data_IF_359883081614
#
_entry.id   IF_359883081614
#
_cell.length_a   1.000
_cell.length_b   1.000
_cell.length_c   1.000
_cell.angle_alpha   90.00
_cell.angle_beta   90.00
_cell.angle_gamma   90.00
#
_symmetry.space_group_name_H-M   'P 1'
#
loop_
_entity.id
_entity.type
_entity.pdbx_description
1 polymer ?
#
# COMPACT_ATOMS: atom_id res chain seq x y z
N UNK A 1 15.11 0.20 -61.69
CA UNK A 1 14.86 1.39 -61.07
C UNK A 1 13.72 1.41 -59.73
N UNK A 2 12.58 0.44 -60.41
CA UNK A 2 11.61 -0.08 -59.34
C UNK A 2 12.00 -0.87 -58.31
N UNK A 3 12.86 -1.90 -57.88
CA UNK A 3 13.04 -2.53 -57.26
C UNK A 3 14.42 -2.51 -56.08
N UNK A 4 14.90 -1.26 -56.33
CA UNK A 4 15.78 -0.36 -55.89
C UNK A 4 15.28 0.57 -54.83
N UNK A 5 14.14 0.89 -55.09
CA UNK A 5 13.62 1.75 -54.39
C UNK A 5 12.23 1.02 -52.81
N UNK A 6 11.98 -0.08 -53.52
CA UNK A 6 11.62 -1.24 -52.99
C UNK A 6 12.48 -1.68 -51.75
N UNK A 7 13.73 -2.00 -51.86
CA UNK A 7 14.87 -2.44 -51.20
C UNK A 7 14.95 -1.47 -50.31
N UNK A 8 15.27 -0.33 -50.56
CA UNK A 8 15.60 1.23 -49.52
C UNK A 8 14.14 1.19 -48.67
N UNK A 9 13.08 0.84 -49.17
CA UNK A 9 11.70 1.68 -48.38
C UNK A 9 12.09 0.44 -47.17
N UNK A 10 12.37 -0.97 -47.67
CA UNK A 10 12.67 -1.94 -46.37
C UNK A 10 13.33 -1.54 -45.77
N UNK A 11 14.82 -1.73 -46.24
CA UNK A 11 15.64 -0.91 -45.11
C UNK A 11 15.47 0.15 -44.26
N UNK A 12 14.38 0.83 -44.65
CA UNK A 12 14.31 2.24 -43.72
C UNK A 12 13.50 1.50 -42.56
N UNK A 13 12.36 0.64 -42.80
CA UNK A 13 11.51 0.05 -42.24
C UNK A 13 12.28 -0.83 -41.04
N UNK A 14 13.15 -1.59 -41.20
CA UNK A 14 14.23 -2.07 -40.42
C UNK A 14 15.02 -1.95 -39.88
N UNK A 15 15.37 -0.59 -39.91
CA UNK A 15 16.59 0.03 -39.53
C UNK A 15 15.37 0.91 -38.13
N UNK A 16 13.97 1.66 -38.53
CA UNK A 16 13.05 2.43 -37.78
C UNK A 16 12.98 1.57 -36.42
N UNK A 17 12.90 0.13 -36.91
CA UNK A 17 12.23 -0.84 -35.58
C UNK A 17 13.52 -1.30 -34.88
N UNK A 18 14.90 -1.24 -35.25
CA UNK A 18 15.23 -1.40 -34.23
C UNK A 18 15.88 0.20 -33.74
N UNK A 19 15.77 1.03 -33.71
CA UNK A 19 15.83 2.23 -33.09
C UNK A 19 14.93 2.29 -32.19
N UNK A 20 13.99 1.88 -32.03
CA UNK A 20 12.66 2.32 -31.30
C UNK A 20 12.26 0.46 -30.35
N UNK A 21 13.14 -0.04 -29.91
CA UNK A 21 13.62 -1.18 -28.79
C UNK A 21 13.28 -0.42 -27.61
N UNK A 22 12.56 0.33 -27.32
CA UNK A 22 11.65 0.56 -25.87
C UNK A 22 11.90 -0.81 -24.89
N UNK A 23 13.17 -0.27 -24.13
CA UNK A 23 13.55 -1.74 -23.36
C UNK A 23 12.47 -1.75 -22.52
N UNK A 24 11.54 -2.45 -22.46
CA UNK A 24 10.59 -3.09 -21.16
C UNK A 24 11.46 -4.20 -20.52
N UNK A 25 11.85 -3.25 -19.64
CA UNK A 25 12.60 -4.11 -18.44
C UNK A 25 11.07 -4.56 -17.61
N UNK A 26 11.69 -6.10 -17.45
CA UNK A 26 10.24 -6.76 -16.58
C UNK A 26 9.93 -6.08 -15.21
N UNK A 27 9.13 -5.02 -15.67
CA UNK A 27 8.65 -4.15 -14.36
C UNK A 27 8.73 -5.24 -13.22
N UNK A 28 8.89 -5.17 -11.70
CA UNK A 28 8.28 -5.58 -10.66
C UNK A 28 7.32 -5.23 -9.85
N UNK A 29 6.64 -4.55 -10.92
CA UNK A 29 5.17 -3.43 -10.39
C UNK A 29 5.45 -3.13 -9.07
N UNK A 30 6.28 -2.36 -8.86
CA UNK A 30 6.55 -0.94 -7.88
C UNK A 30 6.42 0.41 -8.52
N UNK A 31 5.37 1.09 -8.15
CA UNK A 31 5.58 2.24 -8.01
C UNK A 31 7.01 3.17 -7.94
N UNK A 32 7.37 4.04 -8.99
CA UNK A 32 8.45 4.31 -8.56
C UNK A 32 8.54 6.15 -8.78
N UNK A 33 9.26 6.59 -8.17
CA UNK A 33 9.29 8.31 -8.72
C UNK A 33 10.41 8.63 -9.53
N UNK A 34 10.02 9.81 -10.28
CA UNK A 34 10.98 10.21 -11.50
C UNK A 34 10.95 11.73 -11.29
N UNK A 35 11.74 12.37 -10.48
CA UNK A 35 11.99 13.89 -9.97
C UNK A 35 10.21 13.77 -8.93
N UNK A 36 9.07 14.97 -9.90
CA UNK A 36 7.62 14.98 -9.47
C UNK A 36 6.86 13.96 -9.90
N UNK A 37 6.83 13.33 -10.76
CA UNK A 37 6.07 12.12 -11.00
C UNK A 37 6.10 10.60 -10.13
N UNK A 38 5.22 10.11 -10.56
CA UNK A 38 4.88 8.67 -10.49
C UNK A 38 5.14 7.99 -11.34
N UNK A 39 5.99 7.07 -11.91
CA UNK A 39 5.95 5.95 -12.62
C UNK A 39 5.93 4.77 -12.46
N UNK A 40 4.70 3.66 -13.32
CA UNK A 40 4.80 2.40 -13.05
C UNK A 40 5.04 1.42 -14.47
N UNK A 41 5.73 0.36 -14.49
CA UNK A 41 6.37 0.35 -15.37
C UNK A 41 7.03 0.63 -16.96
N UNK A 42 7.60 1.60 -16.72
CA UNK A 42 8.68 2.85 -17.68
C UNK A 42 7.22 4.03 -18.01
N UNK A 43 5.95 3.64 -17.48
CA UNK A 43 4.94 4.41 -17.59
C UNK A 43 4.84 5.54 -17.01
N UNK A 44 4.23 6.98 -17.22
CA UNK A 44 3.62 7.62 -15.70
C UNK A 44 2.72 7.09 -15.34
N UNK A 45 2.51 6.99 -13.80
CA UNK A 45 1.49 6.97 -13.14
C UNK A 45 0.87 7.61 -12.42
N UNK A 46 -0.36 7.98 -13.16
CA UNK A 46 -1.40 9.14 -12.31
C UNK A 46 -2.29 8.84 -11.30
N UNK A 47 -2.37 8.75 -10.29
CA UNK A 47 -2.94 8.37 -8.81
C UNK A 47 -4.79 8.97 -8.91
N UNK A 48 -5.51 8.10 -9.33
CA UNK A 48 -6.65 8.13 -9.01
C UNK A 48 -7.22 7.62 -7.77
N UNK A 49 -7.82 7.74 -6.65
CA UNK A 49 -8.52 6.92 -5.55
C UNK A 49 -8.96 7.60 -4.40
N UNK A 50 -9.27 6.52 -3.25
CA UNK A 50 -9.93 6.98 -2.41
C UNK A 50 -9.52 6.30 -1.04
N UNK A 51 -10.01 6.56 -0.08
CA UNK A 51 -9.71 6.44 1.42
C UNK A 51 -10.90 5.32 1.70
N UNK A 52 -10.54 4.34 2.30
CA UNK A 52 -11.07 3.10 2.84
C UNK A 52 -10.41 2.49 4.40
N UNK A 53 -10.30 3.42 5.27
CA UNK A 53 -9.59 2.80 6.74
C UNK A 53 -10.22 1.54 6.94
N UNK A 54 -11.20 1.30 6.49
CA UNK A 54 -11.83 -0.39 7.26
C UNK A 54 -11.78 -1.59 6.66
N UNK A 55 -10.97 -1.62 5.54
CA UNK A 55 -10.95 -2.96 4.67
C UNK A 55 -10.83 -4.20 5.51
N UNK A 56 -9.38 -3.83 6.59
CA UNK A 56 -8.73 -4.78 7.02
C UNK A 56 -9.54 -5.05 8.05
N UNK A 57 -10.13 -4.28 9.10
CA UNK A 57 -10.91 -4.84 9.85
C UNK A 57 -12.37 -5.31 9.15
N UNK A 58 -12.80 -4.56 7.86
CA UNK A 58 -14.37 -5.71 7.55
C UNK A 58 -14.03 -6.85 6.81
N UNK A 59 -12.69 -7.12 6.18
CA UNK A 59 -11.89 -8.28 5.76
C UNK A 59 -11.55 -9.52 7.07
N UNK A 60 -11.54 -8.90 8.32
CA UNK A 60 -11.06 -10.33 8.95
C UNK A 60 -12.22 -10.75 9.81
N UNK A 61 -13.40 -10.49 9.14
CA UNK A 61 -14.48 -12.06 9.44
C UNK A 61 -14.93 -11.69 8.20
N UNK A 62 -14.74 -13.32 7.82
CA UNK A 62 -14.90 -13.96 6.37
C UNK A 62 -16.41 -14.10 6.03
N UNK A 63 -17.30 -13.47 6.51
CA UNK A 63 -18.52 -13.06 6.03
C UNK A 63 -18.90 -11.94 5.30
N UNK A 64 -18.01 -10.96 5.89
CA UNK A 64 -18.00 -9.27 5.42
C UNK A 64 -17.13 -9.31 4.47
N UNK A 65 -16.10 -10.00 3.89
CA UNK A 65 -14.98 -10.12 3.00
C UNK A 65 -15.45 -10.18 1.37
N UNK A 66 -16.82 -10.26 0.83
CA UNK A 66 -18.15 -9.65 -0.28
C UNK A 66 -17.75 -8.36 -0.21
N UNK A 67 -18.08 -7.45 1.05
CA UNK A 67 -18.39 -5.85 1.06
C UNK A 67 -16.68 -5.09 0.93
N UNK A 68 -15.85 -6.13 0.93
CA UNK A 68 -14.05 -5.99 0.38
C UNK A 68 -14.17 -5.87 -0.96
N UNK A 69 -14.25 -7.34 -1.50
CA UNK A 69 -14.42 -7.24 -3.25
C UNK A 69 -15.57 -6.51 -3.83
N UNK A 70 -16.87 -5.94 -3.11
CA UNK A 70 -17.33 -5.14 -4.04
C UNK A 70 -16.99 -3.75 -4.08
N UNK A 71 -16.11 -3.30 -3.10
CA UNK A 71 -15.68 -2.00 -3.16
C UNK A 71 -14.49 -1.89 -3.58
N UNK A 72 -13.87 -3.04 -4.26
CA UNK A 72 -12.51 -2.78 -5.24
C UNK A 72 -13.06 -3.01 -6.97
N UNK A 73 -14.27 -3.89 -6.76
CA UNK A 73 -15.06 -3.86 -8.15
C UNK A 73 -15.63 -3.11 -8.90
N UNK A 74 -16.32 -1.99 -7.98
CA UNK A 74 -17.16 -0.52 -8.17
C UNK A 74 -15.64 0.62 -8.47
N UNK A 75 -14.84 0.94 -7.31
CA UNK A 75 -14.02 1.35 -7.48
C UNK A 75 -13.14 1.21 -8.80
N UNK A 76 -12.71 -0.04 -9.19
CA UNK A 76 -12.07 -0.18 -10.34
C UNK A 76 -13.05 -0.15 -12.15
N UNK A 77 -14.36 -0.33 -11.81
CA UNK A 77 -15.46 0.01 -12.63
C UNK A 77 -15.31 1.65 -12.93
N UNK A 78 -15.28 2.39 -11.87
CA UNK A 78 -15.06 3.67 -11.90
C UNK A 78 -13.47 4.66 -12.28
N UNK A 79 -12.87 3.41 -12.15
CA UNK A 79 -11.36 4.08 -13.20
C UNK A 79 -10.48 4.38 -11.60
N UNK A 80 -10.96 3.98 -10.47
CA UNK A 80 -9.65 4.38 -9.46
C UNK A 80 -8.56 3.03 -9.22
N UNK A 81 -7.45 3.46 -9.06
CA UNK A 81 -6.04 3.15 -9.28
C UNK A 81 -5.42 2.72 -8.16
N UNK A 82 -5.73 3.26 -7.03
CA UNK A 82 -5.37 3.55 -5.52
C UNK A 82 -6.41 3.50 -4.70
N UNK A 83 -6.13 2.53 -3.13
CA UNK A 83 -6.82 3.14 -2.62
C UNK A 83 -5.61 3.07 -1.19
N UNK A 84 -6.25 4.02 -0.33
CA UNK A 84 -5.46 4.24 1.30
C UNK A 84 -6.45 3.80 2.33
N UNK A 85 -5.71 2.96 2.84
CA UNK A 85 -5.92 2.07 4.34
C UNK A 85 -5.47 1.34 5.29
N UNK A 86 -5.37 1.43 6.33
CA UNK A 86 -4.73 1.27 7.66
C UNK A 86 -4.26 -0.29 7.68
N UNK A 87 -2.93 -0.17 7.99
CA UNK A 87 -2.34 -1.26 8.28
C UNK A 87 -2.46 -1.81 9.84
N UNK A 88 -2.83 -0.65 10.53
CA UNK A 88 -3.04 -0.58 11.85
C UNK A 88 -4.40 -0.91 12.44
N UNK A 89 -4.16 -1.34 13.98
CA UNK A 89 -5.35 -1.34 14.95
C UNK A 89 -5.01 -1.34 16.22
N UNK A 90 -4.61 -0.74 17.08
CA UNK A 90 -3.76 -0.65 18.22
C UNK A 90 -4.47 -0.47 19.29
N UNK A 91 -4.39 -1.95 20.08
CA UNK A 91 -5.74 -2.21 21.43
C UNK A 91 -7.00 -1.80 21.22
N UNK A 92 -8.11 -1.74 22.37
CA UNK A 92 -9.27 -1.56 21.90
C UNK A 92 -10.31 -2.72 21.29
N UNK A 93 -11.16 -2.59 20.67
CA UNK A 93 -11.96 -3.63 20.10
C UNK A 93 -11.40 -4.47 19.14
N UNK A 94 -10.89 -5.74 18.66
CA UNK A 94 -11.08 -6.55 17.88
C UNK A 94 -9.50 -5.89 16.88
N UNK A 95 -8.53 -5.65 18.06
CA UNK A 95 -6.95 -4.96 17.78
C UNK A 95 -6.36 -5.93 16.83
N UNK A 96 -5.39 -5.27 15.94
CA UNK A 96 -4.55 -5.72 15.35
C UNK A 96 -3.40 -6.28 15.85
N UNK A 97 -3.03 -5.02 16.87
CA UNK A 97 -1.85 -4.95 17.19
C UNK A 97 -2.67 -5.43 18.89
N UNK A 98 -2.68 -6.01 20.08
CA UNK A 98 -3.22 -5.70 21.09
C UNK A 98 -2.44 -5.61 22.10
N UNK A 99 -1.00 -5.58 22.13
CA UNK A 99 -0.06 -5.38 22.31
C UNK A 99 1.51 -5.02 22.02
N UNK A 100 2.27 -4.61 22.36
CA UNK A 100 3.64 -4.23 21.71
C UNK A 100 4.29 -5.59 21.30
N UNK A 101 4.21 -6.04 20.10
CA UNK A 101 5.00 -7.14 19.06
C UNK A 101 3.72 -8.42 19.08
N UNK A 102 2.79 -8.04 19.93
CA UNK A 102 1.61 -9.09 20.10
C UNK A 102 0.26 -8.92 18.90
N UNK A 103 0.21 -9.77 18.27
CA UNK A 103 -1.07 -9.68 16.81
C UNK A 103 -1.74 -10.31 16.74
N UNK A 104 -3.08 -10.45 16.84
CA UNK A 104 -4.26 -10.96 16.18
C UNK A 104 -3.86 -11.45 14.78
N UNK A 105 -3.92 -12.51 14.39
CA UNK A 105 -3.72 -13.40 13.82
C UNK A 105 -4.96 -13.06 12.56
N UNK A 106 -5.80 -13.08 12.81
CA UNK A 106 -7.34 -13.54 11.90
C UNK A 106 -7.37 -11.67 11.67
N UNK A 107 -6.96 -11.16 12.21
CA UNK A 107 -6.86 -9.54 11.69
C UNK A 107 -5.60 -9.29 10.48
N UNK A 108 -4.54 -10.23 10.40
CA UNK A 108 -3.52 -10.12 9.51
C UNK A 108 -4.09 -10.58 8.04
N UNK A 109 -4.99 -11.72 8.70
CA UNK A 109 -5.30 -12.79 7.24
C UNK A 109 -6.53 -11.78 6.36
N UNK A 110 -7.26 -10.91 7.55
CA UNK A 110 -7.85 -9.88 6.88
C UNK A 110 -6.99 -8.55 5.84
N UNK A 111 -6.39 -8.44 6.21
CA UNK A 111 -5.08 -7.54 5.49
C UNK A 111 -4.36 -8.48 4.36
N UNK A 112 -4.22 -9.82 4.33
CA UNK A 112 -4.03 -10.41 3.37
C UNK A 112 -4.65 -10.22 2.13
N UNK A 113 -6.31 -10.56 2.72
CA UNK A 113 -7.39 -10.89 1.78
C UNK A 113 -7.40 -9.63 0.99
N UNK A 114 -7.25 -8.14 1.77
CA UNK A 114 -7.30 -7.03 1.36
C UNK A 114 -6.28 -6.70 0.08
N UNK A 115 -5.18 -7.03 0.58
CA UNK A 115 -3.60 -7.21 -0.55
C UNK A 115 -4.42 -8.21 -2.16
N UNK A 116 -4.20 -9.07 -1.72
CA UNK A 116 -4.81 -10.14 -2.70
C UNK A 116 -6.10 -9.82 -3.55
N UNK A 117 -7.19 -9.17 -2.87
CA UNK A 117 -8.58 -8.88 -3.63
C UNK A 117 -7.92 -7.19 -4.48
N UNK A 118 -7.43 -6.61 -4.01
CA UNK A 118 -6.76 -5.46 -4.58
C UNK A 118 -5.98 -5.49 -5.61
N UNK A 119 -4.96 -6.51 -5.76
CA UNK A 119 -4.51 -6.98 -7.17
C UNK A 119 -5.18 -7.21 -7.88
N UNK A 120 -6.06 -8.26 -7.42
CA UNK A 120 -6.97 -8.92 -8.71
C UNK A 120 -7.45 -7.93 -9.09
N UNK A 121 -8.07 -7.10 -9.01
CA UNK A 121 -8.48 -5.59 -9.52
C UNK A 121 -7.96 -4.38 -9.76
N UNK A 122 -6.62 -4.98 -9.64
CA UNK A 122 -4.99 -3.86 -10.23
C UNK A 122 -5.57 -2.61 -9.46
N UNK A 123 -5.81 -2.59 -8.20
CA UNK A 123 -5.57 -1.55 -7.22
C UNK A 123 -4.36 -1.27 -6.51
N UNK A 124 -3.30 -0.64 -6.41
CA UNK A 124 -2.51 -0.10 -5.88
C UNK A 124 -2.89 0.36 -4.25
N UNK A 125 -2.34 -0.12 -3.49
CA UNK A 125 -2.28 0.16 -1.78
C UNK A 125 -1.13 1.44 -1.06
N UNK A 126 -1.82 1.89 -0.43
CA UNK A 126 -1.01 2.88 0.45
C UNK A 126 -1.36 2.60 1.64
N UNK A 127 -0.60 2.08 2.50
CA UNK A 127 -0.77 1.28 4.08
C UNK A 127 -0.22 2.60 4.84
N UNK A 128 -1.07 2.59 5.69
CA UNK A 128 -0.80 3.86 6.95
C UNK A 128 -0.61 2.55 7.65
N UNK A 129 0.95 2.51 8.75
CA UNK A 129 1.68 2.07 9.36
C UNK A 129 1.18 2.39 11.32
N UNK A 130 0.51 3.72 11.60
CA UNK A 130 0.19 4.39 12.70
C UNK A 130 -0.82 5.01 12.11
N UNK A 131 -1.58 5.79 13.27
CA UNK A 131 -2.18 7.13 13.44
C UNK A 131 -1.70 8.08 14.30
N UNK A 132 -1.79 9.39 14.05
CA UNK A 132 -1.49 10.91 15.09
C UNK A 132 -2.55 10.84 15.99
N UNK A 133 -3.82 10.26 15.88
CA UNK A 133 -5.57 10.15 16.52
C UNK A 133 -5.93 9.04 17.32
N UNK A 134 -6.25 9.01 17.75
CA UNK A 134 -6.81 8.15 18.67
C UNK A 134 -7.93 6.79 18.23
N UNK A 135 -8.40 7.24 17.36
CA UNK A 135 -9.11 6.52 16.33
C UNK A 135 -8.28 5.01 15.95
N UNK A 136 -8.43 4.17 16.71
CA UNK A 136 -7.89 2.76 16.62
C UNK A 136 -6.84 2.61 17.47
N UNK A 137 -6.26 3.38 18.30
CA UNK A 137 -5.27 3.36 19.06
C UNK A 137 -4.05 4.86 18.66
N UNK A 138 -3.07 4.42 17.66
CA UNK A 138 -2.09 5.18 17.62
C UNK A 138 -1.36 5.57 18.40
N UNK A 139 -0.76 6.74 18.35
CA UNK A 139 0.44 7.14 18.59
C UNK A 139 0.41 6.79 20.51
N UNK A 140 -0.77 7.60 20.94
CA UNK A 140 -1.71 7.54 21.95
C UNK A 140 -1.26 5.89 22.70
N UNK A 141 -1.84 4.97 22.03
CA UNK A 141 -1.78 3.75 22.58
C UNK A 141 -0.13 3.22 22.78
N UNK A 142 0.66 4.00 21.80
CA UNK A 142 1.72 3.25 21.85
C UNK A 142 2.93 3.57 23.25
N UNK A 143 2.39 5.58 23.43
CA UNK A 143 3.57 5.69 24.38
C UNK A 143 2.30 4.95 25.82
N UNK A 144 0.93 4.78 25.69
CA UNK A 144 0.01 3.70 27.30
C UNK A 144 1.16 2.25 27.19
N UNK A 145 0.82 1.74 26.47
CA UNK A 145 1.86 0.91 26.51
C UNK A 145 3.54 0.58 27.10
N UNK A 146 4.34 2.00 26.96
CA UNK A 146 5.15 1.81 27.25
C UNK A 146 5.21 2.63 28.46
N UNK A 147 4.28 3.40 29.45
CA UNK A 147 3.51 3.82 30.69
C UNK A 147 3.13 2.30 31.04
N UNK A 148 2.37 1.75 31.23
CA UNK A 148 2.53 0.69 31.50
C UNK A 148 3.56 -0.74 31.90
N UNK A 149 4.52 -0.37 31.30
CA UNK A 149 6.08 -0.88 31.29
C UNK A 149 6.94 -0.26 32.06
N UNK A 150 6.28 0.36 33.15
CA UNK A 150 7.03 1.79 33.47
C UNK A 150 7.96 2.74 33.00
N UNK A 151 7.61 3.45 31.83
CA UNK A 151 8.26 4.54 31.48
C UNK A 151 7.91 5.60 31.80
N UNK A 152 8.26 6.39 32.24
CA UNK A 152 7.82 7.77 32.68
C UNK A 152 7.42 8.79 31.30
N UNK A 153 5.96 9.07 30.40
CA UNK A 153 6.02 9.94 29.75
C UNK A 153 5.24 10.39 29.87
N UNK A 154 4.77 12.12 29.31
CA UNK A 154 3.96 12.83 29.60
C UNK A 154 3.04 13.02 28.64
N UNK A 155 3.70 13.34 27.37
CA UNK A 155 3.12 13.41 25.96
C UNK A 155 3.04 12.44 25.05
N UNK A 156 2.12 12.35 24.70
CA UNK A 156 1.70 11.74 23.43
C UNK A 156 2.57 11.80 22.16
N UNK A 157 3.50 12.91 22.30
CA UNK A 157 4.66 13.34 21.62
C UNK A 157 6.24 12.71 21.87
N UNK A 158 5.83 11.29 23.13
CA UNK A 158 7.05 11.47 23.44
C UNK A 158 7.14 9.69 22.10
N UNK A 159 6.26 9.27 22.04
CA UNK A 159 6.58 8.65 20.60
C UNK A 159 7.50 8.84 19.82
N UNK A 160 7.45 10.01 19.30
CA UNK A 160 8.37 10.86 18.58
C UNK A 160 10.11 10.32 18.90
N UNK A 161 9.90 10.76 20.44
CA UNK A 161 11.06 11.00 21.22
C UNK A 161 11.59 9.95 22.16
N UNK A 162 10.80 8.78 22.48
CA UNK A 162 10.85 8.07 23.33
C UNK A 162 11.93 6.61 22.38
N UNK A 163 13.18 6.31 23.37
CA UNK A 163 13.70 5.04 22.30
C UNK A 163 12.75 3.29 22.42
N UNK A 164 12.44 3.46 24.01
CA UNK A 164 11.03 2.11 23.80
C UNK A 164 9.98 2.00 22.86
N UNK A 165 9.16 3.56 22.78
CA UNK A 165 8.24 3.89 22.31
C UNK A 165 8.46 3.56 20.47
N UNK A 166 9.50 4.33 20.13
CA UNK A 166 10.10 3.85 18.81
C UNK A 166 10.50 2.75 18.45
N UNK A 167 11.03 1.64 19.15
CA UNK A 167 11.44 0.30 19.11
C UNK A 167 9.90 -0.50 18.90
N UNK A 168 9.21 -0.26 19.87
CA UNK A 168 7.47 -0.85 19.35
C UNK A 168 7.49 -0.33 17.91
N UNK A 169 7.50 0.86 17.39
CA UNK A 169 6.88 1.08 16.01
C UNK A 169 8.02 0.54 14.75
N UNK A 170 9.24 0.32 15.21
CA UNK A 170 9.88 -0.04 14.20
C UNK A 170 9.66 -1.76 14.42
N UNK A 171 9.35 -2.14 15.16
CA UNK A 171 8.93 -3.85 15.29
C UNK A 171 7.61 -4.17 15.03
N UNK A 172 6.46 -2.98 14.80
CA UNK A 172 5.82 -3.18 13.89
C UNK A 172 6.04 -3.33 12.29
N UNK A 173 6.50 -2.02 12.03
CA UNK A 173 7.02 -1.91 10.38
C UNK A 173 8.10 -3.32 10.23
N UNK A 174 8.93 -3.94 10.86
CA UNK A 174 9.65 -5.10 10.32
C UNK A 174 8.85 -6.12 10.09
#
# INVERSE_FOLDING_TARGET
MKLHLALGFLLAVLFNQNLLTVHVEAGDDFVRTRRVHFFLNGNPYFANGFNAYWLMYVASDPSQRPKVSTAFREAAAHGLTVARTWAFSDGGYRPLQYGPGSYNEQMFKGLDFVIAEARKYRIKLILSLANNYESFGGKKQYVNWARSQGQYLTSDDDFFRNPVVKGYYKNHVK
#
